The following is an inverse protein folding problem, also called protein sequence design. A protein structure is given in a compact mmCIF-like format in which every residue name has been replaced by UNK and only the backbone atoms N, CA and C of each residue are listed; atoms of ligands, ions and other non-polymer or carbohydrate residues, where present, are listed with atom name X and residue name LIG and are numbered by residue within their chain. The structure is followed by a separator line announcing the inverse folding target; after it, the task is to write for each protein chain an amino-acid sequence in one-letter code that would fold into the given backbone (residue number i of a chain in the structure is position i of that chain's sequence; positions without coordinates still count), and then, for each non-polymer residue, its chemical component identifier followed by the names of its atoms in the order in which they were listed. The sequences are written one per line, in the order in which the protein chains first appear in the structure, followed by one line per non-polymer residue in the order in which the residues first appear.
data_IF_357710773582
#
_entry.id   IF_357710773582
#
_cell.length_a   1.000
_cell.length_b   1.000
_cell.length_c   1.000
_cell.angle_alpha   90.00
_cell.angle_beta   90.00
_cell.angle_gamma   90.00
#
_symmetry.space_group_name_H-M   'P 1'
#
loop_
_entity.id
_entity.type
_entity.pdbx_description
1 polymer ?
#
# COMPACT_ATOMS: atom_id res chain seq x y z
N UNK A 1 -3.10 21.56 0.86
CA UNK A 1 -4.16 20.92 1.53
C UNK A 1 -4.43 20.17 2.95
N UNK A 2 -3.34 18.98 2.37
CA UNK A 2 -2.58 18.08 3.59
C UNK A 2 -2.75 18.73 4.80
N UNK A 3 -1.65 19.38 5.36
CA UNK A 3 -1.50 20.83 6.46
C UNK A 3 -3.05 21.20 7.49
N UNK A 4 -3.69 21.28 5.74
CA UNK A 4 -4.80 22.10 6.97
C UNK A 4 -5.89 20.86 7.38
N UNK A 5 -6.11 19.84 6.68
CA UNK A 5 -6.74 18.81 7.56
C UNK A 5 -6.18 17.94 8.53
N UNK A 6 -4.94 18.04 9.01
CA UNK A 6 -4.23 17.40 9.86
C UNK A 6 -4.47 18.72 11.31
N UNK A 7 -4.29 20.22 10.64
CA UNK A 7 -4.67 21.76 11.71
C UNK A 7 -5.62 21.43 11.90
N UNK A 8 -7.20 20.60 11.11
CA UNK A 8 -8.17 20.83 11.73
C UNK A 8 -8.76 20.00 12.61
N UNK A 9 -8.17 18.80 12.42
CA UNK A 9 -8.47 18.03 13.46
C UNK A 9 -7.90 17.95 15.13
N UNK A 10 -6.51 18.53 14.48
CA UNK A 10 -5.47 19.26 15.75
C UNK A 10 -6.13 19.48 16.71
N UNK A 11 -6.52 20.97 16.18
CA UNK A 11 -7.64 22.23 16.30
C UNK A 11 -8.78 21.83 17.05
N UNK A 12 -9.43 20.83 16.92
CA UNK A 12 -10.82 20.61 17.20
C UNK A 12 -10.36 19.65 18.54
N UNK A 13 -9.32 18.35 18.69
CA UNK A 13 -8.64 18.13 19.59
C UNK A 13 -8.43 19.29 20.86
N UNK A 14 -7.76 20.47 20.58
CA UNK A 14 -7.46 20.84 21.25
C UNK A 14 -8.77 21.87 22.54
N UNK A 15 -9.75 22.30 21.13
CA UNK A 15 -10.55 23.02 21.53
C UNK A 15 -11.69 21.97 22.72
N UNK A 16 -11.39 20.84 22.52
CA UNK A 16 -12.46 19.69 22.64
C UNK A 16 -11.74 19.54 24.43
N UNK A 17 -10.37 19.76 24.45
CA UNK A 17 -9.55 19.30 25.19
C UNK A 17 -9.12 20.27 26.37
N UNK A 18 -9.87 21.94 26.12
CA UNK A 18 -9.65 22.92 26.60
C UNK A 18 -11.63 22.99 27.18
N UNK A 19 -12.04 22.32 26.46
CA UNK A 19 -13.79 22.56 26.91
C UNK A 19 -13.61 21.58 28.25
N UNK A 20 -13.16 19.95 28.06
CA UNK A 20 -13.07 19.02 29.30
C UNK A 20 -12.13 19.65 30.47
N UNK A 21 -11.34 20.53 30.03
CA UNK A 21 -10.35 21.50 31.37
C UNK A 21 -11.57 22.26 32.04
N UNK A 22 -11.99 23.15 31.48
CA UNK A 22 -13.02 24.36 31.82
C UNK A 22 -14.17 23.46 32.73
N UNK A 23 -15.02 22.47 32.01
CA UNK A 23 -15.93 21.27 33.05
C UNK A 23 -15.32 20.62 33.86
N UNK A 24 -13.92 20.64 34.13
CA UNK A 24 -13.18 19.67 35.49
C UNK A 24 -12.94 21.09 36.44
N UNK A 25 -12.85 21.81 36.05
CA UNK A 25 -12.35 22.78 37.08
C UNK A 25 -13.49 23.53 37.41
N UNK A 26 -14.64 23.95 36.98
CA UNK A 26 -15.62 23.77 37.43
C UNK A 26 -16.58 23.13 38.54
N UNK A 27 -16.20 21.31 38.40
CA UNK A 27 -16.35 20.73 38.85
C UNK A 27 -15.85 20.73 40.28
N UNK A 28 -14.24 20.87 40.18
CA UNK A 28 -13.16 20.57 41.72
C UNK A 28 -14.28 21.75 42.56
N UNK A 29 -14.55 22.90 42.05
CA UNK A 29 -14.90 24.27 42.55
C UNK A 29 -16.30 23.77 43.15
N UNK A 30 -17.43 23.03 42.46
CA UNK A 30 -18.55 22.92 43.51
C UNK A 30 -18.28 22.14 44.62
N UNK A 31 -16.97 21.02 44.35
CA UNK A 31 -16.65 19.85 45.69
C UNK A 31 -15.77 20.84 46.79
N UNK A 32 -15.66 21.17 46.08
CA UNK A 32 -14.68 22.57 47.55
C UNK A 32 -15.65 23.20 47.85
N UNK A 33 -16.77 23.85 47.58
CA UNK A 33 -17.55 24.55 48.01
C UNK A 33 -18.97 23.75 49.00
N UNK A 34 -18.90 22.65 48.77
CA UNK A 34 -19.95 22.04 49.32
C UNK A 34 -20.00 20.62 50.72
N UNK A 35 -18.48 21.26 51.34
CA UNK A 35 -18.21 20.44 52.84
C UNK A 35 -19.10 20.83 53.56
N UNK A 36 -20.36 21.39 53.93
CA UNK A 36 -21.19 20.93 54.46
C UNK A 36 -22.53 20.62 53.34
N UNK A 37 -23.33 19.58 54.14
CA UNK A 37 -24.69 18.70 53.99
C UNK A 37 -24.59 17.72 52.37
N UNK A 38 -24.44 16.41 52.93
CA UNK A 38 -25.18 15.37 51.88
C UNK A 38 -26.23 14.96 51.77
N UNK A 39 -26.14 15.87 50.13
CA UNK A 39 -27.22 15.66 49.46
C UNK A 39 -26.59 15.96 47.90
N UNK A 40 -26.13 14.67 46.90
CA UNK A 40 -25.85 14.79 45.78
C UNK A 40 -26.45 16.03 45.26
N UNK A 41 -26.64 17.62 44.94
CA UNK A 41 -27.16 18.29 44.09
C UNK A 41 -27.47 17.65 42.22
N UNK A 42 -28.58 17.57 41.61
CA UNK A 42 -29.02 17.48 40.89
C UNK A 42 -27.51 18.04 39.59
N UNK A 43 -27.52 19.02 40.04
CA UNK A 43 -25.83 19.98 39.07
C UNK A 43 -24.60 19.20 38.90
N UNK A 44 -24.60 18.09 39.87
CA UNK A 44 -23.61 17.64 39.83
C UNK A 44 -23.19 16.27 39.20
N UNK A 45 -24.31 15.51 39.64
CA UNK A 45 -24.68 14.49 38.10
C UNK A 45 -24.60 14.58 36.98
N UNK A 46 -25.29 15.98 36.95
CA UNK A 46 -25.20 16.41 35.20
C UNK A 46 -23.54 16.69 34.51
N UNK A 47 -23.18 17.40 35.66
CA UNK A 47 -21.83 17.99 35.31
C UNK A 47 -20.75 16.29 35.28
N UNK A 48 -20.93 15.45 36.00
CA UNK A 48 -20.07 14.22 35.89
C UNK A 48 -20.54 13.49 34.52
N UNK A 49 -21.62 13.49 34.42
CA UNK A 49 -21.97 12.96 32.63
C UNK A 49 -21.74 13.74 31.61
N UNK A 50 -21.50 14.55 32.13
CA UNK A 50 -21.33 15.74 30.81
C UNK A 50 -19.37 15.30 30.49
N UNK A 51 -18.81 15.23 31.85
CA UNK A 51 -17.46 15.14 31.26
C UNK A 51 -17.36 13.14 31.52
N UNK A 52 -18.24 12.14 31.26
CA UNK A 52 -17.76 11.43 30.87
C UNK A 52 -18.21 11.17 29.51
N UNK A 53 -19.24 11.49 29.26
CA UNK A 53 -19.39 11.62 27.81
C UNK A 53 -18.72 12.44 26.59
N UNK A 54 -18.33 13.27 26.87
CA UNK A 54 -16.96 13.92 26.11
C UNK A 54 -15.70 13.09 26.47
N UNK A 55 -15.60 12.50 27.53
CA UNK A 55 -13.90 11.46 27.29
C UNK A 55 -14.16 10.39 26.60
N UNK A 56 -15.67 9.64 26.56
CA UNK A 56 -15.74 9.03 25.68
C UNK A 56 -15.74 9.49 24.03
N UNK A 57 -16.56 10.49 23.62
CA UNK A 57 -16.08 10.96 22.96
C UNK A 57 -15.02 11.17 22.30
N UNK A 58 -14.17 11.84 22.80
CA UNK A 58 -12.48 12.48 22.89
C UNK A 58 -12.03 10.59 22.67
N UNK A 59 -12.27 9.88 23.35
CA UNK A 59 -11.50 8.08 23.14
C UNK A 59 -12.06 7.83 22.07
N UNK A 60 -13.25 8.04 21.56
CA UNK A 60 -13.55 7.31 20.04
C UNK A 60 -13.28 8.32 18.98
N UNK A 61 -13.12 9.69 18.83
CA UNK A 61 -12.47 10.40 18.27
C UNK A 61 -11.01 10.25 17.63
N UNK A 62 -10.06 10.05 18.89
CA UNK A 62 -8.71 9.99 18.74
C UNK A 62 -8.42 8.43 18.55
N UNK A 63 -9.36 7.07 18.23
CA UNK A 63 -8.83 6.33 17.53
C UNK A 63 -8.56 6.56 16.51
N UNK A 64 -6.93 5.38 16.06
CA UNK A 64 -6.82 6.06 14.68
C UNK A 64 -8.00 4.37 13.79
N UNK A 65 -8.09 5.33 12.94
CA UNK A 65 -8.97 4.58 11.83
C UNK A 65 -8.32 2.94 11.58
N UNK A 66 -9.03 1.74 11.55
CA UNK A 66 -8.03 0.63 11.81
C UNK A 66 -8.30 0.44 10.36
N UNK A 67 -6.62 0.40 9.45
CA UNK A 67 -6.78 -0.26 8.37
C UNK A 67 -6.06 -1.32 8.18
N UNK A 68 -6.85 -2.65 7.48
CA UNK A 68 -6.23 -3.89 7.12
C UNK A 68 -5.67 -4.24 5.91
N UNK A 69 -4.87 -5.53 5.70
CA UNK A 69 -4.49 -5.78 4.16
C UNK A 69 -6.03 -6.72 3.85
N UNK A 70 -6.62 -6.62 3.18
CA UNK A 70 -8.38 -7.07 2.58
C UNK A 70 -7.54 -8.85 2.13
N UNK A 71 -6.73 -8.76 0.97
CA UNK A 71 -5.97 -9.68 0.18
C UNK A 71 -4.75 -9.67 -0.16
N UNK A 72 -4.28 -10.62 -1.37
CA UNK A 72 -2.74 -10.54 -2.06
C UNK A 72 -2.79 -11.51 -3.05
N UNK A 73 -2.70 -11.22 -4.12
CA UNK A 73 -2.38 -12.07 -4.92
C UNK A 73 -0.99 -12.12 -5.55
N UNK A 74 -0.61 -12.93 -6.53
CA UNK A 74 0.88 -12.81 -7.21
C UNK A 74 0.61 -13.77 -8.27
N UNK A 75 0.72 -13.27 -9.75
CA UNK A 75 1.09 -13.87 -10.94
C UNK A 75 1.97 -15.07 -10.97
N UNK A 76 1.45 -16.20 -11.14
CA UNK A 76 2.28 -17.30 -11.34
C UNK A 76 2.85 -17.24 -13.05
N UNK A 77 3.67 -17.23 -13.43
CA UNK A 77 4.34 -17.22 -14.88
C UNK A 77 4.10 -19.05 -15.49
N UNK A 78 3.80 -18.91 -16.60
CA UNK A 78 3.59 -20.19 -17.57
C UNK A 78 4.91 -21.03 -17.57
N UNK A 79 4.92 -22.18 -17.50
CA UNK A 79 6.31 -23.13 -17.78
C UNK A 79 6.83 -22.95 -18.87
N UNK A 80 6.12 -21.92 -19.75
CA UNK A 80 7.16 -21.98 -21.01
C UNK A 80 8.03 -20.96 -20.51
N UNK A 81 8.10 -20.04 -19.54
CA UNK A 81 8.76 -18.84 -19.02
C UNK A 81 9.85 -19.84 -17.72
N UNK A 82 9.93 -21.20 -17.39
CA UNK A 82 10.64 -21.68 -16.61
C UNK A 82 12.16 -22.17 -17.37
N UNK A 83 13.11 -21.96 -16.29
CA UNK A 83 14.33 -21.94 -16.78
C UNK A 83 15.06 -22.34 -15.78
N UNK A 84 16.29 -23.36 -16.33
CA UNK A 84 17.43 -23.77 -15.43
C UNK A 84 18.71 -22.86 -15.50
N UNK A 85 19.37 -23.02 -14.45
CA UNK A 85 20.56 -22.24 -14.62
C UNK A 85 21.43 -22.22 -15.54
N UNK A 86 21.45 -23.45 -15.92
CA UNK A 86 22.73 -23.81 -17.33
C UNK A 86 21.87 -23.39 -18.30
N UNK A 87 20.58 -23.40 -18.54
CA UNK A 87 20.03 -23.03 -19.26
C UNK A 87 20.25 -20.96 -19.44
N UNK A 88 20.36 -20.43 -18.56
CA UNK A 88 20.53 -19.62 -18.74
C UNK A 88 21.94 -18.84 -19.12
N UNK A 89 23.04 -19.82 -18.71
CA UNK A 89 24.44 -19.38 -18.85
C UNK A 89 24.51 -19.40 -20.70
N UNK A 90 24.00 -21.19 -20.68
CA UNK A 90 24.48 -21.68 -22.49
C UNK A 90 23.68 -20.40 -22.93
N UNK A 91 22.10 -20.09 -23.00
CA UNK A 91 22.21 -18.87 -23.71
C UNK A 91 23.00 -17.23 -23.51
N UNK A 92 23.18 -17.47 -22.30
CA UNK A 92 23.92 -15.80 -22.44
C UNK A 92 25.30 -16.01 -23.14
N UNK A 93 25.56 -17.12 -23.25
CA UNK A 93 27.33 -17.72 -23.70
C UNK A 93 27.03 -17.60 -24.95
N UNK A 94 26.30 -18.10 -25.36
CA UNK A 94 26.04 -18.69 -26.96
C UNK A 94 25.30 -17.11 -27.79
N UNK A 95 24.64 -15.95 -26.68
CA UNK A 95 24.65 -15.32 -27.47
C UNK A 95 25.57 -14.19 -27.59
N UNK A 96 26.51 -14.75 -26.61
CA UNK A 96 27.45 -13.33 -27.02
C UNK A 96 27.88 -12.37 -25.82
N UNK A 97 26.28 -12.65 -24.75
CA UNK A 97 26.27 -11.46 -23.47
C UNK A 97 27.71 -11.93 -22.24
N UNK A 98 28.85 -12.96 -22.65
CA UNK A 98 29.60 -13.37 -21.55
C UNK A 98 30.93 -13.38 -22.31
N UNK A 99 31.69 -13.03 -21.79
CA UNK A 99 33.43 -13.62 -22.03
C UNK A 99 33.50 -14.80 -20.76
N UNK A 100 34.55 -15.06 -21.10
CA UNK A 100 35.11 -16.37 -20.03
C UNK A 100 35.36 -15.60 -18.77
N UNK A 101 35.84 -14.58 -18.68
CA UNK A 101 35.54 -14.18 -16.95
C UNK A 101 34.46 -14.02 -16.14
N UNK A 102 33.47 -13.33 -17.49
CA UNK A 102 32.17 -13.00 -16.64
C UNK A 102 31.23 -14.66 -16.36
N UNK A 103 31.15 -15.18 -17.43
CA UNK A 103 30.63 -16.51 -17.25
C UNK A 103 31.42 -17.23 -16.69
N UNK A 104 32.57 -17.61 -15.74
CA UNK A 104 32.61 -18.47 -14.15
C UNK A 104 32.16 -17.31 -13.66
N UNK A 105 32.22 -15.65 -13.41
CA UNK A 105 31.59 -15.17 -12.59
C UNK A 105 30.48 -15.20 -12.02
N UNK A 106 29.72 -15.12 -13.23
CA UNK A 106 28.00 -15.41 -12.84
C UNK A 106 27.69 -16.79 -12.51
N UNK A 107 28.50 -18.05 -13.41
CA UNK A 107 28.16 -19.32 -12.77
C UNK A 107 28.24 -19.68 -11.22
N UNK A 108 29.48 -19.12 -10.73
CA UNK A 108 29.19 -19.14 -9.30
C UNK A 108 28.57 -18.10 -8.77
N UNK A 109 28.31 -17.32 -9.18
CA UNK A 109 26.71 -16.29 -8.66
C UNK A 109 25.68 -17.30 -8.30
N UNK A 110 25.28 -17.73 -9.81
CA UNK A 110 24.00 -18.56 -9.98
C UNK A 110 24.16 -19.66 -8.94
N UNK A 111 25.35 -20.60 -8.77
CA UNK A 111 25.41 -21.47 -7.68
C UNK A 111 25.15 -21.12 -6.63
N UNK A 112 25.77 -20.05 -5.70
CA UNK A 112 25.68 -19.50 -4.50
C UNK A 112 24.50 -18.65 -4.22
N UNK A 113 23.54 -18.25 -5.19
CA UNK A 113 22.64 -17.05 -5.15
C UNK A 113 21.15 -17.42 -3.96
N UNK A 114 21.47 -18.90 -3.98
CA UNK A 114 20.21 -19.49 -3.00
C UNK A 114 18.93 -19.90 -3.96
N UNK A 115 18.94 -19.66 -5.06
CA UNK A 115 17.70 -19.57 -6.38
C UNK A 115 17.89 -21.52 -6.56
N UNK A 116 16.36 -21.82 -6.48
CA UNK A 116 16.37 -22.97 -6.62
C UNK A 116 16.92 -23.71 -7.77
N UNK A 117 16.53 -25.18 -8.15
CA UNK A 117 17.35 -25.52 -9.44
C UNK A 117 16.34 -25.27 -10.59
N UNK A 118 15.03 -24.53 -10.91
CA UNK A 118 14.22 -23.35 -11.71
C UNK A 118 13.90 -22.63 -11.13
N UNK A 119 13.57 -21.43 -11.91
CA UNK A 119 13.02 -20.34 -11.64
C UNK A 119 12.30 -19.84 -12.81
N UNK A 120 11.37 -18.70 -13.29
CA UNK A 120 11.39 -18.06 -14.17
C UNK A 120 11.82 -17.14 -14.59
N UNK A 121 12.17 -16.47 -15.87
CA UNK A 121 12.45 -15.30 -16.54
C UNK A 121 11.67 -15.23 -17.69
N UNK A 122 11.76 -13.49 -18.64
CA UNK A 122 10.43 -13.45 -19.44
C UNK A 122 11.01 -14.52 -20.75
N UNK A 123 9.52 -15.02 -21.11
CA UNK A 123 9.58 -15.75 -22.40
C UNK A 123 10.59 -14.95 -23.39
N UNK A 124 10.35 -13.84 -23.81
CA UNK A 124 11.21 -13.13 -24.90
C UNK A 124 13.09 -13.24 -24.22
N UNK A 125 13.24 -13.13 -23.10
CA UNK A 125 14.63 -13.68 -22.54
C UNK A 125 15.12 -15.42 -23.22
N UNK A 126 14.33 -15.77 -23.23
CA UNK A 126 14.05 -17.45 -23.19
C UNK A 126 14.63 -17.58 -25.56
N UNK A 127 14.14 -16.80 -25.71
CA UNK A 127 13.95 -16.86 -27.69
C UNK A 127 15.59 -16.70 -27.60
N UNK A 128 16.35 -17.27 -29.00
CA UNK A 128 17.60 -17.57 -29.84
C UNK A 128 17.45 -16.75 -30.50
N UNK A 129 17.87 -15.75 -31.52
CA UNK A 129 18.03 -14.31 -29.95
C UNK A 129 16.92 -13.89 -29.87
N UNK A 130 17.52 -13.79 -28.20
CA UNK A 130 16.70 -12.81 -27.33
C UNK A 130 15.47 -11.58 -28.28
N UNK A 131 14.70 -11.47 -27.48
CA UNK A 131 13.90 -10.22 -28.20
C UNK A 131 13.41 -9.27 -27.62
N UNK A 132 14.66 -9.13 -26.72
CA UNK A 132 14.93 -7.67 -25.69
C UNK A 132 13.80 -6.08 -26.66
N UNK A 133 13.04 -5.84 -26.68
CA UNK A 133 12.06 -5.14 -27.11
C UNK A 133 10.77 -4.46 -26.15
N UNK A 134 11.30 -3.59 -26.48
CA UNK A 134 10.17 -2.88 -25.79
C UNK A 134 8.49 -3.00 -25.45
N UNK A 135 8.36 -3.46 -26.75
CA UNK A 135 6.87 -4.54 -26.54
C UNK A 135 6.89 -5.79 -25.85
N UNK A 136 7.97 -6.32 -26.39
CA UNK A 136 7.84 -7.90 -25.04
C UNK A 136 7.85 -7.28 -23.51
N UNK A 137 8.35 -6.62 -23.23
CA UNK A 137 9.07 -5.88 -21.90
C UNK A 137 7.09 -5.48 -21.21
N UNK A 138 6.34 -4.36 -22.26
CA UNK A 138 5.22 -4.40 -22.71
C UNK A 138 4.28 -5.32 -21.94
N UNK A 139 4.38 -6.39 -22.98
CA UNK A 139 3.57 -7.68 -23.13
C UNK A 139 3.62 -8.19 -21.72
N UNK A 140 4.68 -8.28 -21.33
CA UNK A 140 5.07 -9.60 -19.86
C UNK A 140 4.57 -8.60 -18.97
N UNK A 141 4.98 -7.24 -18.66
CA UNK A 141 4.29 -6.24 -17.79
C UNK A 141 3.06 -6.47 -17.68
N UNK A 142 2.01 -6.50 -18.67
CA UNK A 142 0.49 -6.40 -18.90
C UNK A 142 0.18 -8.11 -17.91
N UNK A 143 0.60 -9.04 -18.68
CA UNK A 143 0.85 -10.05 -18.22
C UNK A 143 0.77 -10.04 -16.73
N UNK A 144 1.65 -9.93 -16.26
CA UNK A 144 1.72 -10.04 -14.56
C UNK A 144 0.87 -9.34 -14.07
N UNK A 145 0.58 -7.90 -14.45
CA UNK A 145 0.07 -6.98 -13.34
C UNK A 145 -1.48 -7.40 -14.08
N UNK A 146 -2.25 -7.56 -14.90
CA UNK A 146 -3.22 -8.35 -15.34
C UNK A 146 -3.68 -9.75 -14.51
N UNK A 147 -2.42 -10.51 -14.28
CA UNK A 147 -2.98 -11.79 -14.18
C UNK A 147 -3.17 -11.64 -12.30
N UNK A 148 -2.14 -10.58 -11.61
CA UNK A 148 -2.27 -10.92 -10.14
C UNK A 148 -2.89 -9.76 -9.54
N UNK A 149 -4.16 -8.60 -10.34
CA UNK A 149 -4.91 -7.76 -10.44
C UNK A 149 -6.88 -8.84 -10.19
N UNK A 150 -6.56 -9.67 -11.54
CA UNK A 150 -7.73 -10.93 -12.15
C UNK A 150 -7.88 -11.06 -11.05
N UNK A 151 -6.77 -12.35 -10.20
CA UNK A 151 -6.74 -13.32 -9.48
C UNK A 151 -7.17 -12.11 -7.92
N UNK A 152 -6.64 -11.33 -7.74
CA UNK A 152 -7.27 -10.32 -6.38
C UNK A 152 -8.24 -9.96 -6.51
N UNK A 153 -8.74 -9.02 -7.72
CA UNK A 153 -10.51 -8.83 -7.89
C UNK A 153 -11.38 -10.23 -7.93
N UNK A 154 -10.98 -10.78 -8.26
CA UNK A 154 -11.68 -12.61 -7.95
C UNK A 154 -12.10 -12.75 -6.44
N UNK A 155 -10.60 -13.17 -6.23
CA UNK A 155 -10.73 -13.49 -4.53
C UNK A 155 -11.66 -12.39 -3.60
N UNK A 156 -11.20 -11.29 -3.53
CA UNK A 156 -12.46 -10.17 -3.16
C UNK A 156 -13.53 -9.89 -2.83
N UNK A 157 -13.87 -10.22 -4.64
CA UNK A 157 -15.51 -9.74 -5.17
C UNK A 157 -15.38 -8.20 -5.03
N UNK A 158 -14.30 -7.48 -4.81
CA UNK A 158 -14.59 -6.19 -4.81
C UNK A 158 -14.47 -5.66 -6.14
N UNK A 159 -15.42 -4.55 -6.55
CA UNK A 159 -16.23 -3.74 -8.03
C UNK A 159 -14.96 -2.76 -8.37
N UNK A 160 -13.76 -3.35 -9.44
CA UNK A 160 -13.18 -2.01 -10.21
C UNK A 160 -13.65 -0.68 -9.85
N UNK A 161 -14.58 0.18 -9.64
CA UNK A 161 -15.16 1.08 -9.54
C UNK A 161 -15.12 1.66 -7.88
N UNK A 162 -15.02 0.76 -6.39
CA UNK A 162 -15.00 0.98 -5.48
C UNK A 162 -13.64 1.03 -5.15
N UNK A 163 -12.34 0.56 -6.29
CA UNK A 163 -10.92 1.49 -6.04
C UNK A 163 -11.24 2.67 -6.28
N UNK A 164 -10.36 3.21 -5.01
CA UNK A 164 -10.22 4.44 -4.41
C UNK A 164 -9.29 5.25 -4.78
N UNK A 165 -7.76 4.34 -5.24
CA UNK A 165 -6.41 4.52 -5.19
C UNK A 165 -5.97 3.53 -5.53
N UNK A 166 -5.20 3.95 -6.78
CA UNK A 166 -4.14 3.17 -7.70
C UNK A 166 -2.73 3.60 -7.00
N UNK A 167 -1.93 2.50 -6.33
CA UNK A 167 -0.57 3.01 -6.25
C UNK A 167 0.13 1.80 -7.01
N UNK A 168 0.90 2.09 -7.93
CA UNK A 168 1.96 0.84 -8.69
C UNK A 168 3.16 1.18 -8.90
N UNK A 169 3.75 -0.14 -8.38
CA UNK A 169 5.24 0.37 -8.63
C UNK A 169 6.05 -0.39 -9.07
N UNK A 170 6.95 -0.27 -10.26
CA UNK A 170 7.61 -0.78 -10.84
C UNK A 170 9.03 -0.18 -11.13
N UNK A 171 10.01 -1.09 -11.45
CA UNK A 171 11.90 -0.31 -11.20
C UNK A 171 12.60 -1.03 -12.35
N UNK A 172 11.77 -2.13 -13.30
CA UNK A 172 12.43 -2.77 -14.52
C UNK A 172 11.79 -2.21 -15.63
N UNK A 173 10.41 -1.35 -15.68
CA UNK A 173 10.00 -1.08 -16.77
C UNK A 173 8.96 0.04 -16.53
N UNK A 174 9.46 1.38 -17.04
CA UNK A 174 8.52 3.14 -16.75
C UNK A 174 8.26 3.39 -18.34
N UNK A 175 7.35 2.77 -18.99
CA UNK A 175 6.92 3.51 -20.19
C UNK A 175 5.44 4.39 -20.57
N UNK A 176 5.69 5.10 -21.70
CA UNK A 176 4.94 6.23 -21.62
C UNK A 176 3.47 5.82 -22.81
N UNK A 177 2.32 5.31 -22.37
CA UNK A 177 1.48 5.66 -21.16
C UNK A 177 2.00 4.34 -19.94
N UNK A 178 2.13 5.02 -19.06
CA UNK A 178 2.49 4.46 -17.35
C UNK A 178 2.08 3.19 -17.39
N UNK A 179 2.50 2.15 -16.43
CA UNK A 179 1.49 1.13 -16.54
C UNK A 179 0.30 1.33 -15.60
N UNK A 180 0.29 2.63 -14.58
CA UNK A 180 -1.00 2.69 -14.05
C UNK A 180 -2.02 3.21 -14.87
N UNK A 181 -1.41 3.72 -15.34
CA UNK A 181 -2.80 4.39 -16.99
C UNK A 181 -3.06 2.99 -17.45
N UNK A 182 -2.36 2.71 -18.06
CA UNK A 182 -3.09 1.11 -18.52
C UNK A 182 -3.73 -0.06 -17.43
N UNK A 183 -3.01 -0.03 -16.34
CA UNK A 183 -4.52 -0.37 -15.54
C UNK A 183 -5.94 0.02 -14.95
N UNK A 184 -6.19 1.55 -14.93
CA UNK A 184 -6.89 2.68 -14.93
C UNK A 184 -7.57 2.28 -16.35
N UNK A 185 -6.87 2.30 -17.38
CA UNK A 185 -7.69 1.69 -18.92
C UNK A 185 -8.16 0.59 -19.03
N UNK A 186 -7.95 -0.48 -18.77
CA UNK A 186 -8.24 -1.90 -18.55
C UNK A 186 -8.79 -2.31 -18.04
N UNK A 187 -8.65 -1.77 -16.53
CA UNK A 187 -9.84 -2.10 -15.39
C UNK A 187 -11.46 -1.03 -15.35
N UNK A 188 -11.29 -0.43 -16.42
CA UNK A 188 -12.01 1.06 -16.09
C UNK A 188 -12.34 1.63 -14.75
N UNK A 189 -11.22 1.59 -13.81
CA UNK A 189 -11.49 2.00 -12.80
C UNK A 189 -12.15 3.77 -12.85
N UNK A 190 -12.26 4.16 -11.91
CA UNK A 190 -13.67 5.40 -11.64
C UNK A 190 -12.36 6.67 -12.23
N UNK A 191 -13.38 7.43 -12.90
CA UNK A 191 -12.35 8.77 -13.36
C UNK A 191 -11.88 9.41 -12.44
N UNK A 192 -12.42 9.34 -11.08
CA UNK A 192 -11.85 10.63 -10.03
C UNK A 192 -10.74 9.89 -9.16
N UNK A 193 -10.38 8.64 -9.76
CA UNK A 193 -9.37 7.73 -9.11
C UNK A 193 -7.42 8.78 -8.70
N UNK A 194 -6.99 7.93 -7.34
CA UNK A 194 -6.26 8.78 -7.32
C UNK A 194 -4.84 8.04 -7.74
N UNK A 195 -4.00 7.54 -8.43
CA UNK A 195 -3.05 7.42 -8.51
C UNK A 195 -1.87 7.77 -8.49
N UNK A 196 -0.46 6.87 -8.17
CA UNK A 196 0.72 6.93 -7.34
C UNK A 196 1.33 6.14 -8.08
N UNK A 197 2.30 6.46 -9.07
CA UNK A 197 3.25 5.79 -10.04
C UNK A 197 4.76 5.92 -8.72
N UNK A 198 5.10 4.46 -8.35
CA UNK A 198 6.80 4.53 -7.58
C UNK A 198 7.70 4.09 -8.24
N UNK A 199 8.38 4.33 -9.07
CA UNK A 199 9.93 4.21 -9.37
C UNK A 199 10.78 4.09 -8.78
N UNK A 200 11.78 3.60 -8.91
CA UNK A 200 13.03 3.59 -8.67
C UNK A 200 13.61 3.58 -7.08
N UNK A 201 13.18 2.28 -6.36
CA UNK A 201 13.06 2.66 -4.57
C UNK A 201 13.91 1.05 -4.67
N UNK A 202 13.34 -0.08 -6.01
CA UNK A 202 14.33 -1.07 -5.95
C UNK A 202 13.63 -2.34 -5.07
N UNK A 203 13.81 -3.36 -4.42
CA UNK A 203 13.65 -4.17 -3.76
C UNK A 203 12.81 -4.29 -2.37
N UNK A 204 13.05 -2.65 -2.09
CA UNK A 204 12.60 -2.04 -0.80
C UNK A 204 10.94 -1.60 -1.42
N UNK A 205 10.95 -1.01 -2.70
CA UNK A 205 9.44 -0.56 -3.00
C UNK A 205 7.88 -1.04 -2.15
N UNK A 206 8.36 -2.97 -2.29
CA UNK A 206 7.13 -3.44 -1.89
C UNK A 206 6.49 -2.89 -0.19
N UNK A 207 7.68 -2.68 0.86
CA UNK A 207 6.95 -2.62 2.05
C UNK A 207 6.94 -0.84 1.90
N UNK A 208 7.82 0.02 1.33
CA UNK A 208 7.23 1.38 1.74
C UNK A 208 5.90 1.42 0.79
N UNK A 209 5.83 0.78 -0.28
CA UNK A 209 4.34 1.38 -0.76
C UNK A 209 3.29 0.64 0.10
N UNK A 210 3.22 -0.09 0.75
CA UNK A 210 2.04 -0.51 1.90
C UNK A 210 2.27 0.30 3.01
N UNK A 211 3.44 0.99 3.53
CA UNK A 211 3.40 1.87 4.41
C UNK A 211 3.08 3.44 3.78
N UNK A 212 3.29 3.32 2.72
CA UNK A 212 2.65 4.58 1.91
C UNK A 212 1.02 4.57 2.01
N UNK A 213 0.42 3.31 1.60
CA UNK A 213 -0.81 3.24 1.28
C UNK A 213 -1.00 3.13 2.73
N UNK A 214 -1.43 3.05 3.52
CA UNK A 214 -1.68 3.12 5.03
C UNK A 214 -1.87 4.80 5.19
N UNK A 215 -0.80 5.05 5.23
CA UNK A 215 -0.86 6.57 5.58
C UNK A 215 -1.59 7.43 4.71
N UNK A 216 -1.84 6.99 3.27
CA UNK A 216 -3.03 7.31 2.76
C UNK A 216 -4.39 6.80 3.22
N UNK A 217 -4.83 5.78 3.27
CA UNK A 217 -5.94 5.90 4.30
C UNK A 217 -6.40 6.64 5.21
N UNK A 218 -5.09 7.17 6.05
CA UNK A 218 -5.00 7.92 6.97
C UNK A 218 -5.61 9.18 6.86
N UNK A 219 -5.56 9.57 5.95
CA UNK A 219 -5.59 11.21 5.42
C UNK A 219 -6.92 11.22 4.06
N UNK A 220 -6.99 10.02 3.41
CA UNK A 220 -8.06 9.95 2.39
C UNK A 220 -9.30 9.17 2.77
N UNK A 221 -10.48 9.67 2.45
CA UNK A 221 -11.38 8.63 2.46
C UNK A 221 -11.76 7.99 1.29
N UNK A 222 -11.50 6.87 1.66
CA UNK A 222 -11.24 6.27 -0.02
C UNK A 222 -11.66 4.78 1.32
N UNK A 223 -12.65 3.59 0.33
CA UNK A 223 -13.12 2.54 0.85
C UNK A 223 -11.62 1.44 0.41
N UNK A 224 -11.04 1.68 -0.85
CA UNK A 224 -10.23 0.22 -0.98
C UNK A 224 -8.91 0.88 -1.64
N UNK A 225 -7.65 0.84 -1.89
CA UNK A 225 -6.91 1.24 -1.87
C UNK A 225 -5.83 -0.59 -2.86
N UNK A 226 -6.06 -0.50 -3.93
CA UNK A 226 -5.02 -1.41 -5.09
C UNK A 226 -3.68 -1.04 -4.75
N UNK A 227 -2.82 -2.01 -4.22
CA UNK A 227 -1.29 -1.59 -4.64
C UNK A 227 -0.83 -2.97 -5.67
N UNK A 228 0.32 -2.79 -6.61
CA UNK A 228 0.53 -3.58 -7.33
C UNK A 228 2.33 -3.28 -7.58
N UNK A 229 3.12 -4.57 -7.43
CA UNK A 229 4.50 -4.16 -7.31
C UNK A 229 5.15 -5.36 -8.57
#
# INVERSE_FOLDING_TARGET
MLKHFYLISNIMNILFMSLLIVIATSYVGCFYVNDEYCNPQPSILIKSFCLATSLVYYIFMTRPNKIYLVDFACHKPKNNCLCTKEMLLERANNFGFLNEESFILIHKILERSGVGPTTYVPEALLEMPPRLTLDEARNESNLVLFGAVDELLEKTKVEAKDIGILVVNCCLFNPTPSLSDTIVNHYKLRGNILIYNLSGMGCSAGVIAVDFAKRLLEVVFSLFILYIS
#
